data_IF_533941421238
#
_entry.id   IF_533941421238
#
_cell.length_a   1.000
_cell.length_b   1.000
_cell.length_c   1.000
_cell.angle_alpha   90.00
_cell.angle_beta   90.00
_cell.angle_gamma   90.00
#
_symmetry.space_group_name_H-M   'P 1'
#
loop_
_entity.id
_entity.type
_entity.pdbx_description
1 polymer ?
#
# COMPACT_ATOMS: atom_id res chain seq x y z
N UNK A 1 5.57 28.00 -11.24
CA UNK A 1 4.94 27.01 -10.16
C UNK A 1 3.95 26.10 -10.06
N UNK A 2 4.11 24.94 -10.44
CA UNK A 2 3.35 23.72 -10.54
C UNK A 2 2.26 23.57 -9.15
N UNK A 3 0.95 22.97 -8.93
CA UNK A 3 0.59 22.97 -7.59
C UNK A 3 1.15 21.42 -7.02
N UNK A 4 1.45 21.56 -5.86
CA UNK A 4 1.68 19.99 -5.65
C UNK A 4 0.28 18.97 -5.78
N UNK A 5 1.35 17.83 -6.05
CA UNK A 5 0.48 16.80 -6.94
C UNK A 5 -0.77 16.87 -5.78
N UNK A 6 -2.19 16.62 -6.27
CA UNK A 6 -3.53 16.85 -5.29
C UNK A 6 -3.23 15.92 -4.39
N UNK A 7 -3.77 16.95 -3.30
CA UNK A 7 -4.34 16.31 -1.77
C UNK A 7 -4.98 15.22 -2.13
N UNK A 8 -4.60 13.79 -2.05
CA UNK A 8 -4.70 12.77 -1.29
C UNK A 8 -5.63 12.69 -0.23
N UNK A 9 -6.52 12.21 -0.15
CA UNK A 9 -7.23 11.80 1.35
C UNK A 9 -6.52 11.48 2.30
N UNK A 10 -4.90 10.83 1.88
CA UNK A 10 -4.40 10.47 3.30
C UNK A 10 -4.13 11.54 3.96
N UNK A 11 -3.96 11.55 5.38
CA UNK A 11 -3.26 12.29 6.15
C UNK A 11 -1.81 12.66 6.20
N UNK A 12 -1.13 11.44 5.62
CA UNK A 12 0.38 10.73 5.73
C UNK A 12 0.31 9.93 4.29
N UNK A 13 1.49 9.60 4.12
CA UNK A 13 1.92 9.09 2.69
C UNK A 13 3.32 8.61 3.25
N UNK A 14 3.41 7.24 3.23
CA UNK A 14 4.76 6.66 3.75
C UNK A 14 5.36 5.36 2.63
N UNK A 15 6.77 5.09 2.57
CA UNK A 15 7.32 4.29 1.95
C UNK A 15 7.94 3.75 2.83
N UNK A 16 7.62 2.23 3.45
CA UNK A 16 8.53 1.36 3.84
C UNK A 16 9.80 0.77 3.07
N UNK A 17 10.88 0.93 3.66
CA UNK A 17 11.97 0.38 2.98
C UNK A 17 13.31 0.14 3.55
N UNK A 18 13.98 -0.53 3.34
CA UNK A 18 15.46 -1.28 3.81
C UNK A 18 16.42 -0.66 3.38
N UNK A 19 16.19 0.31 1.43
CA UNK A 19 17.40 0.44 0.84
C UNK A 19 17.34 1.90 0.78
N UNK A 20 18.51 2.43 0.83
CA UNK A 20 19.16 3.99 1.08
C UNK A 20 18.56 4.71 -0.57
N UNK A 21 18.50 4.06 -1.69
CA UNK A 21 18.47 4.79 -3.02
C UNK A 21 16.83 4.66 -3.05
N UNK A 22 15.90 3.69 -2.27
CA UNK A 22 14.50 4.08 -2.34
C UNK A 22 14.18 5.15 -1.26
N UNK A 23 14.41 5.29 -0.65
CA UNK A 23 14.62 6.39 0.73
C UNK A 23 14.78 7.54 0.22
N UNK A 24 15.48 7.58 -0.28
CA UNK A 24 16.16 9.17 -1.10
C UNK A 24 15.27 9.50 -2.30
N UNK A 25 14.44 8.31 -3.26
CA UNK A 25 13.76 8.58 -4.27
C UNK A 25 12.18 9.32 -3.46
N UNK A 26 12.22 8.12 -2.44
CA UNK A 26 10.55 8.09 -1.92
C UNK A 26 10.75 10.10 -0.70
N UNK A 27 11.14 10.44 -0.60
CA UNK A 27 11.77 11.93 0.07
C UNK A 27 11.82 12.74 -1.32
N UNK A 28 12.12 12.75 -2.22
CA UNK A 28 11.88 13.52 -3.46
C UNK A 28 10.46 13.37 -4.10
N UNK A 29 10.16 12.58 -3.95
CA UNK A 29 8.23 12.38 -4.33
C UNK A 29 7.42 12.92 -3.06
N UNK A 30 8.01 13.47 -2.04
CA UNK A 30 7.09 14.11 -0.77
C UNK A 30 6.73 13.48 0.20
N UNK A 31 7.04 11.88 -0.17
CA UNK A 31 6.38 10.79 0.84
C UNK A 31 7.39 10.38 2.40
N UNK A 32 6.84 10.39 3.33
CA UNK A 32 7.26 10.04 4.62
C UNK A 32 8.26 8.10 4.24
N UNK A 33 9.90 8.22 5.01
CA UNK A 33 10.36 7.07 5.13
C UNK A 33 10.32 6.65 6.56
N UNK A 34 10.09 5.47 6.31
CA UNK A 34 10.06 4.56 7.29
C UNK A 34 11.24 3.18 7.08
N UNK A 35 12.06 3.24 7.73
CA UNK A 35 13.38 2.17 7.54
C UNK A 35 13.40 0.65 8.31
N UNK A 36 12.83 0.04 7.14
CA UNK A 36 12.03 -0.81 7.78
C UNK A 36 13.31 -1.78 8.12
N UNK A 37 12.94 -2.73 9.85
CA UNK A 37 14.00 -3.96 9.76
C UNK A 37 14.75 -5.30 9.13
N UNK A 38 15.65 -5.20 8.73
CA UNK A 38 15.99 -6.55 8.29
C UNK A 38 15.03 -8.03 8.96
N UNK A 39 14.86 -8.10 9.60
CA UNK A 39 13.63 -9.44 10.59
C UNK A 39 11.99 -9.45 9.03
N UNK A 40 11.80 -8.50 8.95
CA UNK A 40 10.56 -7.69 7.71
C UNK A 40 10.97 -7.93 6.35
N UNK A 41 12.59 -7.52 5.98
CA UNK A 41 12.87 -7.87 4.82
C UNK A 41 13.45 -9.44 4.19
N UNK A 42 12.92 -10.23 4.69
CA UNK A 42 12.87 -11.28 3.39
C UNK A 42 12.14 -11.82 2.58
N UNK A 43 12.12 -12.54 1.54
CA UNK A 43 11.72 -12.89 0.35
C UNK A 43 10.60 -13.92 0.96
N UNK A 44 10.73 -14.03 2.69
CA UNK A 44 9.65 -14.83 2.73
C UNK A 44 8.87 -14.11 4.30
N UNK A 45 8.71 -12.97 4.35
CA UNK A 45 8.40 -11.80 4.81
C UNK A 45 7.19 -11.35 4.29
N UNK A 46 5.93 -11.82 4.98
CA UNK A 46 4.58 -11.44 4.29
C UNK A 46 4.44 -9.56 4.24
N UNK A 47 3.75 -9.35 3.77
CA UNK A 47 3.16 -7.79 3.47
C UNK A 47 2.65 -7.59 4.73
N UNK A 48 1.75 -8.17 5.27
CA UNK A 48 1.01 -8.12 6.98
C UNK A 48 2.31 -7.74 7.61
N UNK A 49 3.60 -8.72 7.86
CA UNK A 49 4.59 -8.96 8.85
C UNK A 49 4.93 -7.17 8.86
N UNK A 50 5.45 -6.78 7.60
CA UNK A 50 5.68 -5.04 7.30
C UNK A 50 4.83 -4.14 7.67
N UNK A 51 3.62 -4.29 7.87
CA UNK A 51 2.43 -3.36 7.91
C UNK A 51 2.44 -3.38 9.36
N UNK A 52 2.40 -4.51 10.15
CA UNK A 52 2.55 -4.44 11.72
C UNK A 52 3.56 -3.83 12.24
N UNK A 53 4.79 -4.06 11.58
CA UNK A 53 6.11 -3.81 11.93
C UNK A 53 5.80 -2.13 11.86
N UNK A 54 5.78 -1.27 11.51
CA UNK A 54 5.33 -0.06 10.59
C UNK A 54 4.24 0.48 11.58
N UNK A 55 3.32 -0.09 12.04
CA UNK A 55 2.71 0.49 13.06
C UNK A 55 2.20 0.21 14.18
N UNK A 56 3.64 -0.74 14.84
CA UNK A 56 4.33 -0.63 16.40
C UNK A 56 4.81 0.51 16.61
N UNK A 57 5.61 1.13 15.20
CA UNK A 57 5.97 2.42 15.43
C UNK A 57 5.62 3.46 15.54
N UNK A 58 4.27 3.74 14.61
CA UNK A 58 3.11 4.51 13.98
C UNK A 58 2.27 4.54 14.82
N UNK A 59 1.80 4.59 15.97
CA UNK A 59 0.79 4.38 16.99
C UNK A 59 -0.61 5.28 16.54
N UNK A 60 0.09 6.13 16.16
CA UNK A 60 -1.05 7.15 16.16
C UNK A 60 -1.61 7.23 14.51
N UNK A 61 -1.59 5.88 13.87
CA UNK A 61 -2.39 5.68 12.70
C UNK A 61 -3.57 5.17 12.66
N UNK A 62 -4.45 4.96 12.75
CA UNK A 62 -5.48 4.42 12.82
C UNK A 62 -5.95 3.76 11.83
N UNK A 63 -5.90 4.21 10.67
CA UNK A 63 -6.59 3.37 8.97
C UNK A 63 -4.97 3.28 8.29
N UNK A 64 -4.31 1.72 7.68
CA UNK A 64 -3.98 1.84 6.77
C UNK A 64 -4.34 1.70 5.39
N UNK A 65 -4.08 2.43 4.07
CA UNK A 65 -3.94 1.98 2.99
C UNK A 65 -2.67 1.04 2.57
N UNK A 66 -2.17 0.22 2.29
CA UNK A 66 -1.26 -0.71 1.69
C UNK A 66 -1.57 -0.50 -0.08
N UNK A 67 -0.64 0.47 -0.39
CA UNK A 67 -0.32 0.22 -1.80
C UNK A 67 0.68 -0.77 -2.27
N UNK A 68 0.50 -1.50 -3.33
CA UNK A 68 1.87 -2.07 -3.86
C UNK A 68 2.07 -1.27 -5.20
N UNK A 69 3.54 -0.72 -4.94
CA UNK A 69 4.82 -0.40 -6.57
C UNK A 69 3.92 -0.81 -7.89
N UNK A 70 4.02 -1.79 -7.79
CA UNK A 70 3.74 -3.23 -8.50
C UNK A 70 2.82 -2.61 -9.24
N UNK A 71 1.54 -2.37 -9.33
CA UNK A 71 0.37 -1.22 -9.54
C UNK A 71 0.21 -0.36 -10.54
N UNK A 72 1.17 -0.07 -11.06
CA UNK A 72 1.65 1.74 -11.05
C UNK A 72 0.84 2.39 -12.28
N UNK A 73 -0.76 1.93 -12.71
CA UNK A 73 -1.87 2.33 -12.94
C UNK A 73 -2.55 2.55 -11.99
N UNK A 74 -2.26 2.96 -10.80
CA UNK A 74 -3.38 3.06 -9.58
C UNK A 74 -3.99 4.86 -9.97
N UNK A 75 -5.19 5.24 -9.48
CA UNK A 75 -5.25 6.81 -10.02
C UNK A 75 -5.74 6.75 -8.64
N UNK A 76 -5.65 8.41 -8.42
CA UNK A 76 -6.42 9.24 -7.12
C UNK A 76 -7.83 8.66 -7.02
N UNK A 77 -8.66 8.84 -8.13
CA UNK A 77 -9.93 8.09 -7.78
C UNK A 77 -10.32 6.73 -7.05
N UNK A 78 -9.44 6.17 -7.36
CA UNK A 78 -9.46 4.61 -6.80
C UNK A 78 -9.54 4.62 -5.40
N UNK A 79 -8.40 5.89 -5.04
CA UNK A 79 -8.36 5.71 -3.83
C UNK A 79 -9.45 6.27 -3.10
N UNK A 80 -9.85 7.61 -3.26
CA UNK A 80 -11.32 8.45 -2.67
C UNK A 80 -12.08 7.05 -2.54
N UNK A 81 -12.51 6.21 -3.72
CA UNK A 81 -13.94 5.54 -3.56
C UNK A 81 -13.51 4.26 -2.37
N UNK A 82 -12.85 3.86 -1.73
CA UNK A 82 -12.37 3.18 -1.01
C UNK A 82 -12.64 3.77 0.44
N UNK A 83 -12.00 5.03 0.23
CA UNK A 83 -12.40 5.36 1.30
C UNK A 83 -13.70 6.23 1.85
N UNK A 84 -14.26 6.54 0.45
CA UNK A 84 -15.94 6.83 0.63
C UNK A 84 -16.50 5.47 1.18
N UNK A 85 -16.24 4.01 0.97
CA UNK A 85 -16.68 3.00 1.50
C UNK A 85 -16.62 2.56 2.46
N UNK A 86 -15.46 3.13 3.30
CA UNK A 86 -14.87 2.93 4.84
C UNK A 86 -15.57 4.14 5.37
N UNK A 87 -15.72 5.27 4.83
CA UNK A 87 -16.30 6.35 5.82
C UNK A 87 -17.80 6.49 5.36
N UNK A 88 -18.33 6.26 5.10
CA UNK A 88 -20.02 6.07 4.18
C UNK A 88 -20.68 4.84 4.56
N UNK A 89 -19.99 3.67 4.00
CA UNK A 89 -20.83 2.58 4.33
C UNK A 89 -20.39 1.63 4.97
N UNK A 90 -18.79 1.97 6.31
CA UNK A 90 -18.76 1.59 7.53
C UNK A 90 -18.14 0.31 7.05
N UNK A 91 -17.01 -0.17 6.35
CA UNK A 91 -16.14 -1.31 6.21
C UNK A 91 -14.83 -1.14 6.63
N UNK A 92 -14.64 -2.35 7.42
CA UNK A 92 -13.59 -2.68 8.34
C UNK A 92 -12.57 -2.42 7.54
N UNK A 93 -12.32 -3.57 6.35
CA UNK A 93 -11.54 -3.61 5.30
C UNK A 93 -11.86 -3.50 3.76
N UNK A 94 -11.28 -3.00 3.32
CA UNK A 94 -11.42 -2.84 1.70
C UNK A 94 -10.33 -3.52 0.60
N UNK A 95 -10.12 -4.43 -0.49
CA UNK A 95 -9.32 -4.40 -1.17
C UNK A 95 -9.46 -4.42 -2.87
N UNK A 96 -8.62 -4.24 -3.58
CA UNK A 96 -8.90 -3.96 -4.89
C UNK A 96 -8.80 -5.55 -5.49
N UNK A 97 -9.89 -5.46 -6.49
CA UNK A 97 -10.15 -6.71 -7.55
C UNK A 97 -10.16 -6.60 -8.85
N UNK A 98 -10.13 -7.27 -10.04
CA UNK A 98 -10.13 -7.66 -11.22
C UNK A 98 -10.97 -8.49 -11.73
N UNK A 99 -11.90 -8.22 -12.55
CA UNK A 99 -12.60 -9.46 -12.72
C UNK A 99 -12.07 -10.02 -14.14
N UNK A 100 -11.95 -11.94 -14.15
CA UNK A 100 -11.06 -12.31 -15.48
C UNK A 100 -12.20 -13.22 -15.57
N UNK A 101 -12.05 -13.37 -17.22
CA UNK A 101 -12.36 -14.69 -17.36
C UNK A 101 -11.72 -15.68 -18.14
N UNK A 102 -11.19 -16.61 -17.51
CA UNK A 102 -10.62 -17.75 -17.78
C UNK A 102 -11.27 -19.06 -17.32
N UNK A 103 -10.76 -19.85 -17.97
CA UNK A 103 -11.33 -21.12 -17.47
C UNK A 103 -10.15 -22.11 -16.50
N UNK A 104 -10.30 -22.65 -15.38
CA UNK A 104 -9.55 -23.24 -15.22
C UNK A 104 -9.70 -24.62 -15.34
N UNK A 105 -8.52 -25.70 -15.32
CA UNK A 105 -8.84 -27.05 -15.94
C UNK A 105 -7.54 -27.63 -14.63
N UNK A 106 -7.83 -28.76 -14.06
CA UNK A 106 -7.51 -29.44 -13.10
C UNK A 106 -6.71 -30.98 -14.05
N UNK A 107 -5.22 -30.71 -13.95
CA UNK A 107 -4.49 -32.13 -14.76
C UNK A 107 -5.03 -33.21 -14.24
N UNK A 108 -5.47 -34.62 -14.99
CA UNK A 108 -5.84 -35.92 -14.82
C UNK A 108 -5.00 -36.77 -14.89
N UNK A 109 -4.52 -37.45 -13.76
CA UNK A 109 -3.36 -38.74 -13.62
C UNK A 109 -3.42 -39.56 -14.73
N UNK A 110 -2.48 -39.58 -15.59
CA UNK A 110 -2.38 -40.99 -16.55
C UNK A 110 -3.07 -42.32 -15.96
#
# INVERSE_FOLDING_TARGET
MHPPVGRTTYESVWVSTDHEEIAKVSKKFGAQVHIRSPEVSKDTSSSLETVLEFLKKHQEIDVVGQIQCTSPCLQPRHLKDVIMMMKEDGYDSVFSVVRHHRFRWKEVPK
#
